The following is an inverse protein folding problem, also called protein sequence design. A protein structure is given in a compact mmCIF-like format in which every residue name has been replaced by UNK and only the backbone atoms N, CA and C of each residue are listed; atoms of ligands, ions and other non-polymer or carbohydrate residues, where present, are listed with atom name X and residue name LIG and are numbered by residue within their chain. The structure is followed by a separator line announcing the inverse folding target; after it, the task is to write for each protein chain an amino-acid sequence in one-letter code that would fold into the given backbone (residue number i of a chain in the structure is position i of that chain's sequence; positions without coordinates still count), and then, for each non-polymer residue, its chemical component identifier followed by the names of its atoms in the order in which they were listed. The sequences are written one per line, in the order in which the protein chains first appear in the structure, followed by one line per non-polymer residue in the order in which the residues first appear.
data_IF_767453298179
#
_entry.id   IF_767453298179
#
_cell.length_a   1.000
_cell.length_b   1.000
_cell.length_c   1.000
_cell.angle_alpha   90.00
_cell.angle_beta   90.00
_cell.angle_gamma   90.00
#
_symmetry.space_group_name_H-M   'P 1'
#
loop_
_entity.id
_entity.type
_entity.pdbx_description
1 polymer ?
#
# COMPACT_ATOMS: atom_id res chain seq x y z
N UNK A 1 -1.87 4.68 11.82
CA UNK A 1 -1.55 3.95 10.87
C UNK A 1 -2.39 2.31 11.05
N UNK A 2 -3.26 2.43 9.49
CA UNK A 2 -4.08 1.14 10.16
C UNK A 2 -3.09 -0.72 10.38
N UNK A 3 -4.65 -0.78 11.31
CA UNK A 3 -3.11 -2.14 11.92
C UNK A 3 -3.57 -3.62 10.82
N UNK A 4 -2.61 -4.45 10.91
CA UNK A 4 -3.38 -5.30 9.47
C UNK A 4 -4.35 -5.93 10.00
N UNK A 5 -4.37 -6.61 11.57
CA UNK A 5 -6.19 -6.64 12.10
C UNK A 5 -7.12 -6.12 11.41
N UNK A 6 -6.73 -4.98 11.16
CA UNK A 6 -7.87 -4.03 10.69
C UNK A 6 -8.15 -4.14 9.32
N UNK A 7 -7.37 -4.08 8.78
CA UNK A 7 -7.54 -4.85 7.49
C UNK A 7 -7.89 -6.30 7.30
N UNK A 8 -7.73 -6.82 7.64
CA UNK A 8 -7.83 -8.58 7.75
C UNK A 8 -9.55 -8.70 7.71
N UNK A 9 -10.04 -7.85 9.18
CA UNK A 9 -11.45 -7.45 9.68
C UNK A 9 -11.95 -6.79 8.68
N UNK A 10 -12.07 -5.62 7.58
CA UNK A 10 -12.31 -4.81 6.64
C UNK A 10 -12.17 -6.28 5.13
N UNK A 11 -11.38 -7.08 4.84
CA UNK A 11 -11.35 -8.18 3.86
C UNK A 11 -12.45 -8.94 4.04
N UNK A 12 -12.87 -9.47 5.63
CA UNK A 12 -13.74 -10.30 5.96
C UNK A 12 -14.88 -9.56 6.25
N UNK A 13 -15.10 -8.37 5.91
CA UNK A 13 -16.34 -7.70 6.29
C UNK A 13 -17.19 -7.60 4.93
N UNK A 14 -15.96 -7.25 3.82
CA UNK A 14 -16.08 -7.31 2.62
C UNK A 14 -16.52 -8.51 1.48
N UNK A 15 -15.88 -9.51 1.72
CA UNK A 15 -16.07 -11.03 1.11
C UNK A 15 -16.99 -12.23 1.86
N UNK A 16 -17.21 -12.07 3.49
CA UNK A 16 -18.10 -12.92 3.62
C UNK A 16 -17.74 -13.92 3.77
N UNK A 17 -18.43 -15.11 3.77
CA UNK A 17 -17.93 -16.30 3.52
C UNK A 17 -17.01 -17.01 2.98
N UNK A 18 -16.64 -16.10 1.65
CA UNK A 18 -15.22 -16.61 0.52
C UNK A 18 -14.10 -15.81 1.72
N UNK A 19 -14.50 -15.19 2.87
CA UNK A 19 -13.28 -14.62 3.47
C UNK A 19 -12.23 -16.10 3.99
N UNK A 20 -12.83 -17.38 4.02
CA UNK A 20 -12.42 -18.72 4.74
C UNK A 20 -11.19 -19.35 3.23
N UNK A 21 -11.89 -18.70 2.22
CA UNK A 21 -10.99 -18.95 0.63
C UNK A 21 -9.95 -17.94 -0.01
N UNK A 22 -10.11 -16.69 1.18
CA UNK A 22 -9.17 -15.86 0.80
C UNK A 22 -7.64 -15.99 1.38
N UNK A 23 -6.86 -15.93 0.18
CA UNK A 23 -5.30 -16.90 0.88
C UNK A 23 -4.87 -15.03 0.69
N UNK A 24 -4.10 -15.31 2.02
CA UNK A 24 -3.80 -14.12 2.38
C UNK A 24 -2.53 -13.04 1.58
N UNK A 25 -2.68 -12.14 2.00
CA UNK A 25 -1.48 -11.18 0.86
C UNK A 25 0.06 -11.38 1.17
N UNK A 26 0.74 -12.30 2.56
CA UNK A 26 1.87 -12.57 3.02
C UNK A 26 2.04 -13.64 2.45
N UNK A 27 1.47 -14.52 2.16
CA UNK A 27 1.68 -16.27 1.96
C UNK A 27 1.79 -15.67 0.24
N UNK A 28 1.57 -14.56 -0.19
CA UNK A 28 1.38 -14.36 -1.89
C UNK A 28 2.80 -13.73 -1.81
N UNK A 29 3.06 -13.24 -1.18
CA UNK A 29 4.54 -12.31 -0.98
C UNK A 29 5.49 -13.24 -1.18
N UNK A 30 6.25 -13.19 -1.97
CA UNK A 30 7.30 -14.02 -2.03
C UNK A 30 8.67 -13.22 -1.05
N UNK A 31 9.49 -14.65 -0.14
CA UNK A 31 9.97 -14.48 0.52
C UNK A 31 10.95 -13.59 1.18
N UNK A 32 11.73 -13.27 -0.70
CA UNK A 32 12.84 -12.73 -0.57
C UNK A 32 11.75 -10.90 -0.69
N UNK A 33 10.75 -10.58 -0.67
CA UNK A 33 10.14 -9.22 -0.70
C UNK A 33 9.51 -8.26 0.46
N UNK A 34 9.65 -9.92 1.38
CA UNK A 34 8.47 -9.19 2.47
C UNK A 34 9.30 -8.02 3.40
N UNK A 35 10.71 -8.31 3.40
CA UNK A 35 11.18 -6.57 4.01
C UNK A 35 10.99 -5.66 3.12
N UNK A 36 10.16 -5.68 1.61
CA UNK A 36 10.49 -4.12 1.16
C UNK A 36 8.61 -4.37 1.14
N UNK A 37 7.34 -5.13 1.47
CA UNK A 37 6.27 -4.94 1.46
C UNK A 37 6.34 -4.06 3.19
N UNK A 38 6.95 -4.96 3.88
CA UNK A 38 6.94 -4.17 5.76
C UNK A 38 7.72 -2.35 5.36
N UNK A 39 8.34 -2.71 4.51
CA UNK A 39 9.09 -0.87 4.28
C UNK A 39 7.80 -0.03 3.93
N UNK A 40 6.86 -0.32 2.68
CA UNK A 40 6.36 0.28 2.09
C UNK A 40 5.16 0.03 3.53
N UNK A 41 4.69 -0.92 3.98
CA UNK A 41 3.56 -0.52 4.91
C UNK A 41 3.79 0.58 6.14
N UNK A 42 5.54 0.65 6.64
CA UNK A 42 5.92 1.75 7.30
C UNK A 42 5.88 3.24 7.08
N UNK A 43 5.82 3.44 5.68
CA UNK A 43 6.00 4.40 4.92
C UNK A 43 4.53 4.78 4.61
N UNK A 44 3.37 4.39 5.34
CA UNK A 44 2.31 4.85 5.00
C UNK A 44 1.19 4.31 4.03
N UNK A 45 1.68 3.77 3.40
CA UNK A 45 1.23 3.26 2.28
C UNK A 45 -0.05 1.95 2.63
N UNK A 46 -1.19 1.84 2.14
CA UNK A 46 -2.12 0.92 2.61
C UNK A 46 -1.74 -0.69 1.87
N UNK A 47 -2.55 -1.36 2.44
CA UNK A 47 -1.80 -2.60 2.44
C UNK A 47 -2.20 -3.34 1.23
N UNK A 48 -3.03 -3.08 0.32
CA UNK A 48 -3.06 -2.95 -1.24
C UNK A 48 -2.26 -2.91 -2.30
N UNK A 49 -1.91 -1.19 -1.94
CA UNK A 49 -1.09 -0.25 -2.28
C UNK A 49 0.67 -1.00 -2.20
N UNK A 50 0.69 -1.16 -1.03
CA UNK A 50 2.01 -1.82 -0.79
C UNK A 50 2.30 -3.35 -1.24
N UNK A 51 1.18 -4.12 -1.51
CA UNK A 51 1.67 -4.92 -2.14
C UNK A 51 2.05 -4.84 -3.77
N UNK A 52 1.33 -3.74 -4.25
CA UNK A 52 1.32 -3.53 -5.78
C UNK A 52 2.51 -3.08 -6.17
N UNK A 53 3.19 -1.90 -4.94
CA UNK A 53 4.40 -1.46 -5.03
C UNK A 53 5.27 -2.48 -4.54
N UNK A 54 4.88 -3.57 -4.19
CA UNK A 54 6.37 -4.72 -4.41
C UNK A 54 6.26 -5.66 -5.71
N UNK A 55 5.10 -5.83 -5.89
CA UNK A 55 4.71 -6.41 -6.79
C UNK A 55 5.75 -5.99 -8.13
N UNK A 56 5.06 -4.63 -8.51
CA UNK A 56 6.06 -3.79 -9.92
C UNK A 56 7.47 -3.85 -9.51
N UNK A 57 7.66 -3.75 -8.36
CA UNK A 57 9.16 -3.69 -8.15
C UNK A 57 10.80 -5.03 -7.95
N UNK A 58 9.57 -5.98 -8.30
CA UNK A 58 10.43 -7.57 -8.59
C UNK A 58 11.60 -7.49 -9.24
N UNK A 59 11.64 -6.36 -10.22
CA UNK A 59 12.77 -6.36 -11.13
C UNK A 59 13.69 -5.43 -10.52
N UNK A 60 13.40 -4.46 -9.90
CA UNK A 60 14.53 -3.32 -8.90
C UNK A 60 15.27 -4.31 -7.77
N UNK A 61 16.38 -3.72 -8.30
CA UNK A 61 17.33 -3.22 -6.87
C UNK A 61 16.87 -2.96 -5.74
N UNK A 62 17.29 -2.86 -4.39
CA UNK A 62 17.19 -2.42 -2.63
C UNK A 62 17.32 -1.26 -3.18
N UNK A 63 18.60 -0.03 -3.82
CA UNK A 63 18.55 0.97 -3.85
C UNK A 63 17.59 1.64 -4.70
N UNK A 64 16.93 1.15 -5.80
CA UNK A 64 16.24 1.60 -7.03
C UNK A 64 14.76 1.66 -6.32
N UNK A 65 14.33 0.41 -5.38
CA UNK A 65 13.25 0.07 -4.67
C UNK A 65 12.98 1.32 -3.61
N UNK A 66 14.29 1.83 -2.44
CA UNK A 66 14.02 2.98 -1.95
C UNK A 66 13.74 3.91 -2.62
N UNK A 67 14.24 4.35 -3.62
CA UNK A 67 13.66 5.70 -4.56
C UNK A 67 12.31 5.56 -5.32
N UNK A 68 12.16 4.64 -5.63
CA UNK A 68 10.63 4.42 -6.23
C UNK A 68 9.78 4.41 -5.19
N UNK A 69 9.75 4.23 -3.46
CA UNK A 69 9.16 4.18 -2.61
C UNK A 69 8.86 5.77 -2.37
N UNK A 70 9.70 6.52 -2.35
CA UNK A 70 10.05 7.94 -2.26
C UNK A 70 9.15 8.52 -2.97
N UNK A 71 9.32 8.38 -4.81
CA UNK A 71 8.56 9.16 -5.41
C UNK A 71 7.02 8.77 -5.07
N UNK A 72 6.85 7.46 -4.71
CA UNK A 72 5.02 7.08 -4.77
C UNK A 72 4.36 7.98 -3.48
N UNK A 73 5.53 8.44 -2.22
CA UNK A 73 5.17 9.31 -1.82
C UNK A 73 4.72 10.41 -1.68
N UNK A 74 5.53 11.31 -3.02
CA UNK A 74 5.50 12.51 -3.22
C UNK A 74 3.84 12.78 -4.43
N UNK A 75 3.52 12.00 -5.32
CA UNK A 75 2.86 11.47 -6.13
C UNK A 75 1.20 11.17 -4.93
N UNK A 76 1.08 10.96 -4.20
CA UNK A 76 -0.07 10.98 -2.94
C UNK A 76 -0.08 12.19 -2.27
N UNK A 77 0.99 13.63 -2.27
CA UNK A 77 0.39 14.51 -2.10
C UNK A 77 0.46 15.52 -2.83
N UNK A 78 -0.79 15.44 -3.22
CA UNK A 78 -1.10 16.41 -4.96
C UNK A 78 -2.45 17.54 -3.41
N UNK A 79 -1.62 18.31 -4.05
CA UNK A 79 -2.57 19.91 -3.36
C UNK A 79 -3.66 19.98 -2.71
N UNK A 80 -3.78 19.73 -0.87
CA UNK A 80 -4.96 19.82 0.02
C UNK A 80 -5.05 21.29 -0.08
N UNK A 81 -4.70 22.38 -0.92
CA UNK A 81 -4.55 23.80 -0.68
C UNK A 81 -4.69 25.11 -1.44
N UNK A 82 -5.60 24.47 -2.85
CA UNK A 82 -5.55 25.97 -3.51
C UNK A 82 -6.63 25.90 -4.56
N UNK A 83 -7.65 25.70 -4.40
CA UNK A 83 -8.79 25.43 -4.77
C UNK A 83 -10.08 25.60 -4.24
N UNK A 84 -9.81 25.76 -2.87
CA UNK A 84 -10.78 26.44 -1.55
C UNK A 84 -11.01 28.16 -1.72
N UNK A 85 -10.67 28.66 -2.83
CA UNK A 85 -10.81 30.07 -3.24
C UNK A 85 -10.56 30.65 -4.54
N UNK A 86 -11.66 30.03 -5.51
CA UNK A 86 -11.95 30.91 -6.38
C UNK A 86 -13.77 30.84 -6.06
N UNK A 87 -14.08 31.54 -4.92
CA UNK A 87 -15.24 32.55 -4.93
C UNK A 87 -16.17 32.42 -5.97
N UNK A 88 -17.02 32.09 -5.52
CA UNK A 88 -18.03 32.98 -5.26
C UNK A 88 -17.81 34.63 -5.73
N UNK A 89 -17.88 34.97 -6.91
CA UNK A 89 -18.42 36.08 -7.59
C UNK A 89 -19.44 35.50 -8.39
#
# INVERSE_FOLDING_TARGET
MLRYEDFEQFVRDLTGEAFMQWKHIYPAIPVFYRERFLLAIRSDFTIPRSYDIVMHSCRMDDDSFILFVEQMKVVERPNLNQDSMAKFN
#
